data_IF_989055466081
#
_entry.id   IF_989055466081
#
_cell.length_a   1.000
_cell.length_b   1.000
_cell.length_c   1.000
_cell.angle_alpha   90.00
_cell.angle_beta   90.00
_cell.angle_gamma   90.00
#
_symmetry.space_group_name_H-M   'P 1'
#
loop_
_entity.id
_entity.type
_entity.pdbx_description
1 polymer ?
#
# COMPACT_ATOMS: atom_id res chain seq x y z
N UNK A 1 -27.23 45.62 17.49
CA UNK A 1 -28.11 44.84 16.84
C UNK A 1 -26.98 44.34 16.33
N UNK A 2 -25.98 42.88 16.31
CA UNK A 2 -25.13 42.59 15.84
C UNK A 2 -23.70 41.57 16.76
N UNK A 3 -24.49 40.73 17.35
CA UNK A 3 -23.74 39.70 17.63
C UNK A 3 -23.74 37.87 18.17
N UNK A 4 -24.75 37.73 16.49
CA UNK A 4 -25.25 36.41 16.88
C UNK A 4 -24.39 35.93 15.71
N UNK A 5 -23.83 36.15 14.56
CA UNK A 5 -23.76 35.76 13.61
C UNK A 5 -22.15 35.29 13.29
N UNK A 6 -21.08 35.22 14.39
CA UNK A 6 -20.08 34.24 14.34
C UNK A 6 -19.92 32.86 14.97
N UNK A 7 -20.75 32.71 15.96
CA UNK A 7 -20.61 30.87 16.59
C UNK A 7 -21.08 30.40 15.16
N UNK A 8 -21.98 30.63 14.36
CA UNK A 8 -22.85 29.29 13.20
C UNK A 8 -21.70 29.74 11.87
N UNK A 9 -21.14 30.72 11.69
CA UNK A 9 -20.11 30.52 10.89
C UNK A 9 -18.90 29.77 10.99
N UNK A 10 -18.25 29.65 12.49
CA UNK A 10 -17.53 28.52 12.61
C UNK A 10 -17.82 27.27 12.81
N UNK A 11 -19.40 26.91 13.22
CA UNK A 11 -19.53 25.58 12.89
C UNK A 11 -19.84 25.18 11.80
N UNK A 12 -20.36 26.00 10.63
CA UNK A 12 -20.23 25.55 9.23
C UNK A 12 -18.91 25.31 8.58
N UNK A 13 -18.04 26.31 9.09
CA UNK A 13 -16.84 25.78 8.05
C UNK A 13 -16.38 24.31 8.86
N UNK A 14 -16.60 24.41 10.55
CA UNK A 14 -16.07 23.03 11.01
C UNK A 14 -16.69 22.01 10.52
N UNK A 15 -18.16 21.76 10.02
CA UNK A 15 -18.58 21.00 10.03
C UNK A 15 -18.15 20.59 8.14
N UNK A 16 -18.30 21.53 7.80
CA UNK A 16 -17.62 21.33 5.82
C UNK A 16 -16.17 20.57 5.86
N UNK A 17 -15.59 21.34 6.74
CA UNK A 17 -13.93 20.51 7.05
C UNK A 17 -13.95 19.38 7.29
N UNK A 18 -14.59 18.76 8.66
CA UNK A 18 -14.86 17.40 9.00
C UNK A 18 -15.92 16.41 7.49
N UNK A 19 -16.72 17.34 6.80
CA UNK A 19 -17.04 16.15 5.87
C UNK A 19 -16.17 16.36 4.55
N UNK A 20 -15.26 17.25 4.30
CA UNK A 20 -13.93 16.77 3.37
C UNK A 20 -13.21 15.84 4.03
N UNK A 21 -13.08 15.56 5.36
CA UNK A 21 -11.93 15.08 5.86
C UNK A 21 -12.44 13.19 5.80
N UNK A 22 -13.81 13.31 5.88
CA UNK A 22 -14.13 12.09 5.65
C UNK A 22 -14.13 11.33 4.29
N UNK A 23 -15.05 12.75 3.48
CA UNK A 23 -14.58 11.97 2.30
C UNK A 23 -13.30 11.53 1.85
N UNK A 24 -12.09 12.66 2.20
CA UNK A 24 -10.70 12.16 1.36
C UNK A 24 -10.69 10.89 2.63
N UNK A 25 -11.48 10.05 3.54
CA UNK A 25 -11.02 8.79 4.26
C UNK A 25 -11.95 7.75 3.57
N UNK A 26 -12.59 8.13 2.55
CA UNK A 26 -13.46 6.88 2.11
C UNK A 26 -15.18 7.76 2.37
N UNK A 27 -15.19 8.18 3.22
CA UNK A 27 -16.75 8.59 3.78
C UNK A 27 -16.56 8.24 5.58
N UNK A 28 -15.71 7.22 6.25
CA UNK A 28 -15.58 6.76 7.23
C UNK A 28 -14.17 8.11 8.27
N UNK A 29 -14.73 7.34 9.64
CA UNK A 29 -14.55 8.53 10.55
C UNK A 29 -12.24 8.29 10.09
N UNK A 30 -11.55 9.55 10.13
CA UNK A 30 -10.31 9.67 9.62
C UNK A 30 -9.26 8.60 10.64
N UNK A 31 -8.33 7.93 10.19
CA UNK A 31 -7.63 6.99 10.77
C UNK A 31 -6.26 7.85 11.01
N UNK A 32 -6.42 8.70 11.91
CA UNK A 32 -5.43 9.78 11.51
C UNK A 32 -3.84 9.08 12.30
N UNK A 33 -4.21 8.13 13.72
CA UNK A 33 -3.27 7.68 14.04
C UNK A 33 -2.84 6.64 13.20
N UNK A 34 -2.55 6.64 11.35
CA UNK A 34 -1.77 5.61 10.84
C UNK A 34 -1.43 6.65 9.61
N UNK A 35 -1.14 8.13 10.16
CA UNK A 35 -0.87 9.14 8.81
C UNK A 35 0.34 9.03 8.69
N UNK A 36 1.51 8.32 9.72
CA UNK A 36 2.88 8.02 9.12
C UNK A 36 3.11 6.96 7.84
N UNK A 37 1.72 5.90 7.61
CA UNK A 37 2.05 5.00 7.11
C UNK A 37 1.88 5.81 5.36
N UNK A 38 0.92 7.22 5.36
CA UNK A 38 0.16 7.70 4.24
C UNK A 38 -0.66 6.50 3.70
N UNK A 39 -1.65 5.86 4.41
CA UNK A 39 -2.56 5.39 3.64
C UNK A 39 -3.49 5.85 3.60
N UNK A 40 -4.37 6.92 3.71
CA UNK A 40 -5.41 7.65 3.05
C UNK A 40 -6.12 7.49 1.59
N UNK A 41 -5.06 7.19 0.66
CA UNK A 41 -4.68 6.59 -0.61
C UNK A 41 -6.05 5.56 -0.76
N UNK A 42 -5.55 4.64 0.37
CA UNK A 42 -5.76 2.91 0.31
C UNK A 42 -7.40 3.38 1.02
N UNK A 43 -7.63 3.98 2.07
CA UNK A 43 -8.89 4.08 2.63
C UNK A 43 -10.20 5.26 1.93
N UNK A 44 -9.62 6.35 0.69
CA UNK A 44 -10.10 6.44 -0.12
C UNK A 44 -10.38 5.58 -1.46
N UNK A 45 -9.54 4.63 -1.60
CA UNK A 45 -9.89 4.05 -2.78
C UNK A 45 -10.91 2.59 -2.40
N UNK A 46 -10.55 2.01 -1.19
CA UNK A 46 -11.68 0.89 -0.68
C UNK A 46 -11.32 0.96 1.05
N UNK A 47 -12.45 1.38 1.25
CA UNK A 47 -12.70 1.64 3.19
C UNK A 47 -12.98 0.54 3.48
N UNK A 48 -13.62 -0.28 2.87
CA UNK A 48 -14.64 -1.83 3.49
C UNK A 48 -13.19 -2.17 3.67
N UNK A 49 -12.09 -2.55 2.62
CA UNK A 49 -11.10 -3.44 3.13
C UNK A 49 -10.02 -2.90 4.04
N UNK A 50 -9.97 -1.81 4.09
CA UNK A 50 -9.27 -1.46 5.16
C UNK A 50 -9.60 -1.44 6.61
N UNK A 51 -10.77 -1.19 6.74
CA UNK A 51 -11.51 -1.59 8.33
C UNK A 51 -11.97 -2.81 8.13
N UNK A 52 -11.77 -3.85 7.17
CA UNK A 52 -11.83 -5.54 7.62
C UNK A 52 -10.23 -5.48 7.89
N UNK A 53 -9.58 -4.88 7.73
CA UNK A 53 -8.04 -5.31 8.29
C UNK A 53 -7.95 -4.83 9.82
N UNK A 54 -8.06 -4.03 9.74
CA UNK A 54 -8.34 -3.20 10.96
C UNK A 54 -8.72 -4.64 11.79
N UNK A 55 -9.99 -4.39 11.96
CA UNK A 55 -11.05 -5.62 12.33
C UNK A 55 -10.29 -6.94 12.43
N UNK A 56 -9.48 -7.28 11.69
CA UNK A 56 -8.36 -9.02 11.85
C UNK A 56 -7.61 -8.99 12.83
N UNK A 57 -7.47 -10.18 13.37
CA UNK A 57 -6.82 -10.64 14.59
C UNK A 57 -5.15 -10.34 13.96
N UNK A 58 -4.68 -10.04 14.99
CA UNK A 58 -3.04 -10.17 14.47
C UNK A 58 -2.18 -11.56 13.40
N UNK A 59 -3.25 -12.46 14.02
CA UNK A 59 -2.06 -13.58 12.95
C UNK A 59 -2.67 -13.06 11.51
N UNK A 60 -3.93 -12.74 11.00
CA UNK A 60 -4.78 -12.58 9.51
C UNK A 60 -3.87 -11.38 9.32
N UNK A 61 -3.48 -10.14 10.00
CA UNK A 61 -2.61 -9.16 9.70
C UNK A 61 -1.51 -9.62 9.17
N UNK A 62 -0.72 -10.35 9.93
CA UNK A 62 0.62 -10.71 9.43
C UNK A 62 0.33 -11.52 7.84
N UNK A 63 -0.20 -12.73 8.34
CA UNK A 63 -0.71 -13.42 6.69
C UNK A 63 -0.51 -12.59 5.56
N UNK A 64 -1.74 -11.19 5.70
CA UNK A 64 -1.71 -10.27 4.54
C UNK A 64 -0.46 -9.52 4.33
N UNK A 65 0.17 -9.44 5.34
CA UNK A 65 1.10 -8.84 4.95
C UNK A 65 2.63 -9.65 4.19
N UNK A 66 2.36 -11.15 4.47
CA UNK A 66 3.20 -11.69 3.65
C UNK A 66 2.65 -12.18 2.14
N UNK A 67 1.04 -11.84 2.08
CA UNK A 67 0.52 -12.55 0.97
C UNK A 67 0.96 -11.45 -0.36
N UNK A 68 0.85 -10.07 0.68
CA UNK A 68 0.93 -9.22 -0.57
C UNK A 68 2.62 -9.13 -1.15
N UNK A 69 3.36 -8.85 0.19
CA UNK A 69 4.64 -8.78 -0.40
C UNK A 69 4.55 -9.88 -1.46
N UNK A 70 4.65 -10.69 -1.57
CA UNK A 70 5.11 -12.05 -2.47
C UNK A 70 4.48 -11.77 -3.71
N UNK A 71 2.91 -11.17 -4.00
CA UNK A 71 1.97 -10.94 -4.91
C UNK A 71 2.61 -9.69 -5.72
N UNK A 72 3.05 -8.23 -4.86
CA UNK A 72 4.15 -7.52 -5.79
C UNK A 72 5.36 -7.80 -5.76
N UNK A 73 5.97 -8.60 -5.14
CA UNK A 73 6.89 -9.12 -6.07
C UNK A 73 7.40 -10.27 -7.58
N UNK A 74 6.31 -10.68 -6.74
CA UNK A 74 5.59 -11.38 -8.39
C UNK A 74 5.31 -10.79 -9.66
N UNK A 75 4.18 -9.87 -9.21
CA UNK A 75 4.34 -8.59 -10.42
C UNK A 75 5.29 -7.81 -10.63
N UNK A 76 6.06 -7.71 -10.15
CA UNK A 76 7.17 -6.69 -10.31
C UNK A 76 8.42 -7.71 -10.56
N UNK A 77 8.15 -8.73 -11.23
CA UNK A 77 9.48 -9.33 -11.70
C UNK A 77 10.91 -9.95 -10.94
N UNK A 78 10.28 -9.85 -9.42
CA UNK A 78 11.25 -9.88 -8.68
C UNK A 78 11.20 -11.45 -7.98
N UNK A 79 10.60 -11.60 -8.01
CA UNK A 79 9.99 -13.55 -7.12
C UNK A 79 10.97 -14.41 -7.02
N UNK A 80 11.53 -14.68 -8.55
CA UNK A 80 12.56 -15.89 -9.20
C UNK A 80 14.15 -15.02 -8.61
N UNK A 81 14.17 -13.91 -8.59
CA UNK A 81 15.49 -13.53 -8.62
C UNK A 81 16.26 -14.21 -7.23
N UNK A 82 17.67 -14.28 -7.53
CA UNK A 82 18.13 -15.60 -6.43
C UNK A 82 18.16 -15.04 -5.33
N UNK A 83 18.61 -13.31 -5.43
CA UNK A 83 19.11 -12.91 -4.12
C UNK A 83 17.39 -12.45 -3.58
N UNK A 84 16.78 -12.17 -3.85
CA UNK A 84 14.81 -11.76 -3.38
C UNK A 84 14.80 -13.78 -2.74
N UNK A 85 14.74 -14.74 -3.39
CA UNK A 85 13.72 -16.11 -2.84
C UNK A 85 13.97 -16.02 -1.79
N UNK A 86 15.11 -16.23 -1.19
CA UNK A 86 16.00 -16.38 0.39
C UNK A 86 15.43 -15.36 1.03
N UNK A 87 14.83 -13.91 0.97
CA UNK A 87 13.99 -12.80 1.43
C UNK A 87 12.74 -13.57 1.58
N UNK A 88 11.85 -13.54 0.46
CA UNK A 88 10.26 -13.87 0.85
C UNK A 88 10.09 -15.18 1.38
N UNK A 89 11.09 -16.81 1.78
CA UNK A 89 11.72 -17.22 2.46
C UNK A 89 11.32 -16.71 4.03
N UNK A 90 12.18 -16.25 4.38
CA UNK A 90 12.61 -15.64 5.74
C UNK A 90 11.42 -14.74 6.05
N UNK A 91 10.81 -13.78 4.97
CA UNK A 91 9.18 -13.18 5.53
C UNK A 91 8.41 -14.23 6.10
N UNK A 92 8.62 -15.41 5.25
CA UNK A 92 7.22 -16.45 5.43
C UNK A 92 7.55 -17.46 6.74
N UNK A 93 8.78 -17.45 7.00
CA UNK A 93 9.21 -18.55 8.33
C UNK A 93 9.09 -17.78 9.75
N UNK A 94 9.01 -15.75 9.14
CA UNK A 94 9.24 -15.03 10.59
C UNK A 94 10.59 -14.77 10.87
N UNK A 95 11.60 -15.53 10.21
CA UNK A 95 13.33 -15.02 10.55
C UNK A 95 13.54 -14.01 9.83
N UNK A 96 14.91 -13.58 10.55
CA UNK A 96 15.99 -12.59 10.32
C UNK A 96 15.54 -12.16 8.78
N UNK A 97 15.83 -11.17 7.79
CA UNK A 97 15.81 -10.89 6.66
C UNK A 97 17.30 -11.38 6.57
N UNK A 98 17.65 -11.90 5.47
CA UNK A 98 18.74 -12.21 5.05
C UNK A 98 19.30 -11.12 3.79
N UNK A 99 20.80 -11.07 3.35
CA UNK A 99 21.59 -10.15 2.69
C UNK A 99 20.96 -9.77 1.34
N UNK A 100 20.74 -9.18 0.14
CA UNK A 100 20.39 -7.96 1.20
C UNK A 100 19.32 -6.90 1.64
N UNK A 101 18.62 -7.71 2.43
CA UNK A 101 17.45 -7.28 3.09
C UNK A 101 17.40 -7.16 4.33
N UNK A 102 18.42 -6.88 5.17
CA UNK A 102 18.58 -6.59 6.27
C UNK A 102 18.49 -5.01 6.70
N UNK A 103 19.11 -4.32 5.52
CA UNK A 103 18.80 -2.70 5.47
C UNK A 103 17.56 -2.53 4.49
N UNK A 104 17.13 -1.65 4.09
CA UNK A 104 16.53 -0.74 2.48
C UNK A 104 17.57 -0.72 1.92
N UNK A 105 19.03 0.32 2.15
CA UNK A 105 19.74 0.34 1.26
C UNK A 105 20.65 -0.15 0.68
N UNK A 106 20.83 -1.24 1.19
CA UNK A 106 21.45 -2.34 0.66
C UNK A 106 20.72 -2.88 -0.78
N UNK A 107 19.06 -3.45 0.12
CA UNK A 107 18.67 -3.85 -1.14
C UNK A 107 18.19 -3.36 -2.51
N UNK A 108 18.17 -2.07 -2.26
CA UNK A 108 18.05 -0.99 -3.54
C UNK A 108 19.16 -0.80 -4.17
N UNK A 109 20.89 -0.72 -3.32
CA UNK A 109 21.93 -0.98 -4.06
C UNK A 109 22.19 -2.38 -4.77
N UNK A 110 21.38 -3.75 -4.14
CA UNK A 110 21.73 -4.52 -5.05
C UNK A 110 20.67 -4.77 -6.49
N UNK A 111 19.58 -4.13 -6.21
CA UNK A 111 18.35 -3.87 -7.42
C UNK A 111 19.09 -3.20 -8.02
N UNK A 112 19.67 -1.79 -7.99
CA UNK A 112 20.10 -0.93 -9.01
C UNK A 112 21.69 -1.57 -10.01
N UNK A 113 22.56 -2.38 -9.16
CA UNK A 113 23.44 -3.54 -9.74
C UNK A 113 23.00 -4.43 -10.68
N UNK A 114 21.46 -4.88 -10.04
CA UNK A 114 20.99 -5.83 -11.51
C UNK A 114 20.49 -5.58 -12.18
N UNK A 115 19.88 -4.38 -12.31
CA UNK A 115 19.50 -3.48 -13.28
C UNK A 115 20.09 -3.03 -14.16
N UNK A 116 21.47 -2.66 -14.36
CA UNK A 116 22.37 -2.53 -15.02
C UNK A 116 22.84 -3.00 -16.80
N UNK A 117 21.96 -4.14 -16.43
CA UNK A 117 21.79 -5.45 -17.59
C UNK A 117 20.49 -5.65 -18.04
N UNK A 118 20.08 -4.45 -18.77
CA UNK A 118 18.91 -4.53 -20.23
C UNK A 118 17.60 -4.94 -19.42
N UNK A 119 16.88 -4.36 -19.11
CA UNK A 119 15.37 -4.08 -18.69
C UNK A 119 14.15 -3.67 -19.82
N UNK A 120 14.15 -4.10 -21.06
CA UNK A 120 13.19 -3.65 -21.67
C UNK A 120 12.15 -4.09 -20.98
N UNK A 121 11.27 -3.44 -19.96
CA UNK A 121 10.07 -3.43 -19.19
C UNK A 121 9.25 -3.54 -20.26
N UNK A 122 8.13 -5.09 -20.36
CA UNK A 122 6.99 -4.56 -21.12
C UNK A 122 6.01 -3.39 -20.68
N UNK A 123 5.86 -2.48 -21.05
CA UNK A 123 5.38 -1.09 -21.20
C UNK A 123 3.96 -1.33 -21.63
N UNK A 124 2.75 -1.54 -20.28
CA UNK A 124 1.44 -1.20 -20.05
C UNK A 124 1.46 0.12 -21.07
N UNK A 125 0.96 0.09 -22.22
CA UNK A 125 0.29 1.54 -22.68
C UNK A 125 -0.27 2.04 -21.76
N UNK A 126 -0.50 3.42 -21.30
CA UNK A 126 -1.31 4.44 -20.41
C UNK A 126 -2.31 4.66 -21.22
N UNK A 127 -3.51 3.95 -20.86
CA UNK A 127 -4.49 4.18 -21.43
C UNK A 127 -5.07 5.31 -20.73
N UNK A 128 -5.15 6.50 -21.49
CA UNK A 128 -5.47 8.00 -20.91
C UNK A 128 -7.14 8.34 -20.41
N UNK A 129 -7.51 7.31 -19.65
CA UNK A 129 -8.25 7.73 -18.55
C UNK A 129 -9.22 8.94 -17.94
N UNK A 130 -10.12 9.55 -17.58
CA UNK A 130 -10.65 10.77 -17.04
C UNK A 130 -9.98 10.22 -15.53
N UNK A 131 -10.05 11.49 -15.40
CA UNK A 131 -9.18 12.11 -13.54
C UNK A 131 -10.43 11.06 -12.43
N UNK A 132 -11.30 10.83 -13.03
CA UNK A 132 -12.16 10.28 -11.88
C UNK A 132 -12.31 9.06 -12.20
N UNK A 133 -12.03 8.15 -12.75
CA UNK A 133 -11.48 7.11 -12.97
C UNK A 133 -10.57 6.52 -12.95
N UNK A 134 -9.41 6.82 -12.31
CA UNK A 134 -7.85 6.93 -12.33
C UNK A 134 -7.81 6.41 -10.97
N UNK A 135 -7.56 5.01 -10.82
CA UNK A 135 -7.29 4.17 -9.29
C UNK A 135 -5.78 6.05 -8.69
N UNK A 136 -6.08 5.90 -7.54
CA UNK A 136 -4.98 7.07 -7.54
C UNK A 136 -4.26 6.57 -7.02
N UNK A 137 -3.73 5.10 -7.01
CA UNK A 137 -2.25 4.80 -7.07
C UNK A 137 -1.70 4.83 -8.36
N UNK A 138 -2.31 4.91 -9.52
CA UNK A 138 -2.29 5.12 -11.09
C UNK A 138 -1.21 6.52 -11.02
N UNK A 139 -0.07 5.85 -10.74
CA UNK A 139 1.19 6.97 -11.14
C UNK A 139 1.37 7.50 -12.80
N UNK A 140 1.26 5.98 -13.88
CA UNK A 140 1.90 5.90 -15.12
C UNK A 140 3.09 5.63 -15.11
N UNK A 141 3.76 5.67 -15.75
CA UNK A 141 5.39 4.44 -15.42
C UNK A 141 6.17 4.91 -14.32
N UNK A 142 6.16 3.91 -13.89
CA UNK A 142 7.28 3.58 -12.61
C UNK A 142 7.74 3.01 -12.78
N UNK A 143 8.74 2.37 -12.19
CA UNK A 143 10.10 1.70 -11.88
C UNK A 143 9.41 0.22 -11.15
N UNK A 144 8.99 -0.75 -11.80
CA UNK A 144 7.46 -1.34 -10.75
C UNK A 144 8.69 -2.08 -9.68
N UNK A 145 10.03 -3.01 -10.15
CA UNK A 145 11.29 -3.63 -8.81
C UNK A 145 11.46 -2.79 -7.85
N UNK A 146 11.71 -1.36 -8.40
CA UNK A 146 11.92 -0.45 -7.09
C UNK A 146 10.97 0.02 -6.26
N UNK A 147 9.20 0.14 -7.02
CA UNK A 147 8.89 0.12 -6.02
C UNK A 147 8.14 -0.84 -4.97
N UNK A 148 8.36 -1.80 -5.92
CA UNK A 148 8.08 -3.43 -4.74
C UNK A 148 8.75 -3.45 -3.57
N UNK A 149 9.94 -2.77 -3.62
CA UNK A 149 10.78 -3.10 -2.87
C UNK A 149 10.95 -2.80 -1.19
N UNK A 150 10.11 -1.22 -0.94
CA UNK A 150 9.36 -0.93 0.46
C UNK A 150 7.88 -2.14 1.09
N UNK A 151 7.52 -2.64 0.43
CA UNK A 151 6.39 -4.12 0.64
C UNK A 151 7.27 -4.47 1.48
N UNK A 152 8.57 -5.29 1.28
CA UNK A 152 8.70 -6.09 2.28
C UNK A 152 9.33 -5.21 3.61
N UNK A 153 9.99 -4.08 3.77
CA UNK A 153 9.95 -3.84 4.64
C UNK A 153 8.88 -3.27 5.72
N UNK A 154 7.85 -2.95 4.86
CA UNK A 154 6.83 -2.88 5.47
C UNK A 154 6.26 -4.03 6.21
N UNK A 155 5.96 -4.81 5.61
CA UNK A 155 6.00 -5.95 5.79
C UNK A 155 6.48 -6.93 7.18
N UNK A 156 7.93 -6.03 7.81
CA UNK A 156 8.77 -6.76 8.96
C UNK A 156 8.62 -5.70 10.04
N UNK A 157 7.25 -4.34 9.61
CA UNK A 157 7.13 -3.73 11.30
C UNK A 157 6.54 -4.93 12.20
N UNK A 158 6.92 -4.55 13.51
CA UNK A 158 6.75 -5.44 14.67
C UNK A 158 5.30 -5.42 15.28
N UNK A 159 4.16 -4.06 14.48
CA UNK A 159 2.63 -4.19 14.85
C UNK A 159 2.55 -4.63 13.50
N UNK A 160 1.39 -6.22 13.58
CA UNK A 160 0.89 -6.87 12.88
C UNK A 160 -0.17 -5.93 11.71
N UNK A 161 -0.27 -4.90 11.94
CA UNK A 161 -2.32 -3.91 11.56
C UNK A 161 -0.66 -2.92 10.65
N UNK A 162 0.32 -2.18 11.13
CA UNK A 162 0.77 -1.42 10.13
C UNK A 162 1.77 -2.13 9.22
N UNK A 163 2.20 -3.48 9.29
CA UNK A 163 2.85 -4.39 8.89
C UNK A 163 1.56 -4.82 7.48
N UNK A 164 0.75 -4.98 7.59
CA UNK A 164 -0.31 -5.76 6.67
C UNK A 164 -1.06 -4.05 5.96
N UNK A 165 -1.18 -3.11 6.17
CA UNK A 165 -1.34 -1.60 5.62
C UNK A 165 -0.86 -0.92 4.83
N UNK A 166 0.91 -1.07 5.40
CA UNK A 166 2.22 -0.62 4.72
C UNK A 166 2.97 -1.34 3.69
N UNK A 167 2.39 -2.57 3.87
CA UNK A 167 2.59 -3.53 2.58
C UNK A 167 1.64 -3.60 1.47
N UNK A 168 0.30 -3.45 2.06
CA UNK A 168 -0.60 -3.09 1.04
C UNK A 168 -0.59 -1.85 0.33
N UNK A 169 -0.38 -0.94 1.12
CA UNK A 169 -0.13 0.27 0.45
C UNK A 169 1.00 0.46 -0.58
N UNK A 170 2.36 0.09 -0.32
CA UNK A 170 3.54 0.09 -1.18
C UNK A 170 2.77 -0.79 -2.34
N UNK A 171 1.98 -2.30 -2.28
CA UNK A 171 1.83 -2.72 -3.05
C UNK A 171 0.98 -2.29 -4.44
N UNK A 172 -0.45 -1.44 -3.49
CA UNK A 172 -0.91 -0.75 -4.66
C UNK A 172 -0.64 -0.01 -5.54
N UNK A 173 0.24 1.40 -4.84
CA UNK A 173 1.29 1.59 -5.63
C UNK A 173 2.07 0.98 -6.75
N UNK A 174 2.82 -0.13 -6.35
CA UNK A 174 3.25 -1.05 -7.48
C UNK A 174 2.44 -1.64 -8.27
N UNK A 175 1.29 -2.21 -7.86
CA UNK A 175 0.02 -2.34 -9.01
C UNK A 175 -0.78 -0.97 -9.88
N UNK A 176 -0.95 -0.16 -9.61
CA UNK A 176 -1.16 1.12 -9.93
C UNK A 176 -2.60 1.34 -10.59
N UNK A 177 -2.57 0.73 -11.80
CA UNK A 177 -4.14 0.78 -12.46
C UNK A 177 -4.69 -0.34 -12.23
N UNK A 178 -3.69 -1.37 -11.50
CA UNK A 178 -4.61 -2.77 -11.23
C UNK A 178 -4.55 -3.18 -10.05
N UNK A 179 -4.52 -1.62 -8.97
CA UNK A 179 -4.78 -1.85 -7.24
C UNK A 179 -5.84 -2.64 -7.05
N UNK A 180 -7.09 -2.46 -8.15
CA UNK A 180 -8.74 -3.40 -7.67
C UNK A 180 -8.11 -4.56 -7.62
N UNK A 181 -7.84 -5.25 -8.89
CA UNK A 181 -7.34 -6.49 -8.83
C UNK A 181 -6.45 -7.22 -7.71
N UNK A 182 -5.37 -6.18 -7.40
CA UNK A 182 -4.88 -7.14 -6.14
C UNK A 182 -5.91 -6.63 -4.52
N UNK A 183 -6.39 -6.04 -4.55
CA UNK A 183 -7.62 -5.41 -3.28
C UNK A 183 -8.55 -6.91 -3.51
N UNK A 184 -9.11 -7.08 -4.86
CA UNK A 184 -10.03 -8.45 -5.01
C UNK A 184 -9.49 -9.64 -4.63
N UNK A 185 -8.41 -9.85 -4.98
CA UNK A 185 -7.15 -11.41 -4.67
C UNK A 185 -6.96 -11.27 -3.37
N UNK A 186 -6.99 -10.55 -2.51
CA UNK A 186 -6.42 -10.11 -1.23
C UNK A 186 -7.99 -10.91 -0.63
N UNK A 187 -9.33 -10.36 -0.50
CA UNK A 187 -10.36 -10.84 -0.21
C UNK A 187 -10.27 -12.26 -0.28
N UNK A 188 -10.35 -12.74 -1.30
CA UNK A 188 -10.12 -14.21 -1.31
C UNK A 188 -9.28 -14.61 -1.16
N UNK A 189 -8.22 -14.82 -1.08
CA UNK A 189 -6.78 -15.25 -0.51
C UNK A 189 -7.23 -15.19 1.07
N UNK A 190 -6.96 -13.80 1.30
CA UNK A 190 -6.84 -14.26 3.05
C UNK A 190 -8.41 -14.10 4.11
N UNK A 191 -9.51 -14.01 3.41
CA UNK A 191 -11.00 -14.02 3.98
C UNK A 191 -11.03 -13.28 4.17
N UNK A 192 -10.67 -12.22 3.65
CA UNK A 192 -11.52 -10.78 4.10
C UNK A 192 -12.65 -10.62 3.43
N UNK A 193 -13.58 -9.93 4.22
CA UNK A 193 -15.35 -9.77 3.42
C UNK A 193 -14.80 -8.26 3.66
#
# INVERSE_FOLDING_TARGET
MGEHAEPARISDFRARAAARERAAWGGGEPLTHLNDLGIQPLAWFDRELVDAIIAADPERQRRIARWVTRRVFGWAGLAEREWVVPALRALDDGAPPPPPFENPDDAFARLRADSSGTVDWPYEKSVVRPQAERSPFDLGKIDRPRHAIPAFFSALDPDPLRAALGALMHASVTFGSSAAALHSDLRQECGIA
#
